data_IF_276556826149
#
_entry.id   IF_276556826149
#
_cell.length_a   1.000
_cell.length_b   1.000
_cell.length_c   1.000
_cell.angle_alpha   90.00
_cell.angle_beta   90.00
_cell.angle_gamma   90.00
#
_symmetry.space_group_name_H-M   'P 1'
#
loop_
_entity.id
_entity.type
_entity.pdbx_description
1 polymer ?
#
# COMPACT_ATOMS: atom_id res chain seq x y z
N UNK A 1 -3.04 0.77 -4.37
CA UNK A 1 -2.31 1.99 -4.32
C UNK A 1 -1.38 1.51 -3.26
N UNK A 2 -0.32 1.36 -2.92
CA UNK A 2 0.38 0.69 -1.96
C UNK A 2 1.02 1.93 -0.77
N UNK A 3 0.89 1.74 0.07
CA UNK A 3 0.75 1.81 1.51
C UNK A 3 1.93 2.02 2.25
N UNK A 4 2.57 2.97 2.77
CA UNK A 4 3.57 2.72 3.92
C UNK A 4 3.62 1.85 4.74
N UNK A 5 3.84 1.14 5.59
CA UNK A 5 3.46 -0.33 6.78
C UNK A 5 3.62 1.23 7.69
N UNK A 6 4.92 2.22 8.29
CA UNK A 6 4.73 2.81 9.37
C UNK A 6 4.03 4.18 8.93
N UNK A 7 3.94 4.75 8.02
CA UNK A 7 3.47 6.08 8.07
C UNK A 7 1.92 6.43 7.69
N UNK A 8 1.96 4.87 6.86
CA UNK A 8 0.34 4.80 6.17
C UNK A 8 0.43 5.58 5.29
N UNK A 9 1.05 6.59 4.45
CA UNK A 9 0.97 7.16 3.77
C UNK A 9 1.19 6.63 2.38
N UNK A 10 0.07 6.99 1.17
CA UNK A 10 0.38 6.17 -0.32
C UNK A 10 1.14 6.93 -0.54
N UNK A 11 2.04 5.93 -1.23
CA UNK A 11 3.22 6.02 -2.37
C UNK A 11 3.42 6.66 -3.43
N UNK A 12 3.13 7.86 -3.44
CA UNK A 12 3.08 8.58 -5.30
C UNK A 12 3.93 8.37 -5.60
N UNK A 13 5.23 7.78 -5.43
CA UNK A 13 6.84 7.93 -6.61
C UNK A 13 7.10 6.79 -6.92
N UNK A 14 6.76 6.08 -8.33
CA UNK A 14 7.14 4.92 -9.08
C UNK A 14 8.44 4.82 -9.41
N UNK A 15 9.08 5.19 -8.17
CA UNK A 15 10.77 5.07 -7.73
C UNK A 15 11.43 3.77 -7.85
N UNK A 16 12.14 3.39 -8.70
CA UNK A 16 12.65 2.02 -8.98
C UNK A 16 13.31 1.53 -7.03
N UNK A 17 13.50 2.55 -6.62
CA UNK A 17 14.12 2.15 -5.33
C UNK A 17 12.90 2.63 -4.35
N UNK A 18 12.45 1.54 -3.29
CA UNK A 18 10.87 1.42 -2.62
C UNK A 18 11.59 1.78 -1.42
N UNK A 19 11.47 3.32 -1.04
CA UNK A 19 11.89 3.76 -0.18
C UNK A 19 10.48 5.13 0.15
N UNK A 20 10.56 4.76 1.49
CA UNK A 20 9.18 5.97 1.69
C UNK A 20 10.00 6.81 1.96
N UNK A 21 9.54 7.90 1.27
CA UNK A 21 10.76 9.35 1.98
C UNK A 21 10.21 10.02 3.21
N UNK A 22 9.29 9.71 3.97
CA UNK A 22 8.62 10.29 5.43
C UNK A 22 9.05 9.74 6.10
N UNK A 23 9.80 8.27 5.85
CA UNK A 23 9.95 7.80 7.36
C UNK A 23 11.53 6.75 6.68
N UNK A 24 12.06 6.77 5.84
CA UNK A 24 13.04 5.89 5.08
C UNK A 24 12.79 3.76 5.04
N UNK A 25 11.23 3.62 5.44
CA UNK A 25 11.07 2.55 5.36
C UNK A 25 10.64 2.18 4.78
N UNK A 26 11.60 0.92 3.99
CA UNK A 26 11.24 0.06 2.71
C UNK A 26 9.82 -1.49 3.00
N UNK A 27 9.02 -0.78 3.62
CA UNK A 27 7.85 -1.89 4.73
C UNK A 27 6.72 -1.43 3.76
N UNK A 28 5.84 -2.04 2.66
CA UNK A 28 4.84 -1.32 2.00
C UNK A 28 3.79 -2.73 2.31
N UNK A 29 2.15 -2.44 2.01
CA UNK A 29 1.14 -2.88 1.70
C UNK A 29 0.44 -2.52 0.40
N UNK A 30 -0.12 -3.58 0.13
CA UNK A 30 -1.12 -3.23 -0.92
C UNK A 30 -2.70 -3.12 -0.28
N UNK A 31 -3.00 -1.46 -0.45
CA UNK A 31 -4.44 -1.20 -0.15
C UNK A 31 -5.51 -1.55 -0.70
N UNK A 32 -6.38 -2.17 -0.09
CA UNK A 32 -7.31 -2.97 -0.12
C UNK A 32 -8.55 -2.14 -1.53
N UNK A 33 -8.99 -3.13 -2.38
CA UNK A 33 -9.47 -1.99 -3.48
C UNK A 33 -10.71 -1.97 -3.47
N UNK A 34 -11.67 -0.83 -3.52
CA UNK A 34 -12.92 -0.81 -2.95
C UNK A 34 -13.54 -1.23 -3.82
N UNK A 35 -14.12 -2.49 -4.08
CA UNK A 35 -14.51 -3.21 -5.10
C UNK A 35 -14.94 -4.82 -4.24
N UNK A 36 -16.53 -4.28 -4.16
CA UNK A 36 -17.31 -5.85 -3.15
C UNK A 36 -16.56 -7.01 -3.60
N UNK A 37 -15.98 -7.29 -2.47
CA UNK A 37 -16.26 -8.97 -2.56
C UNK A 37 -17.21 -9.63 -2.52
N UNK A 38 -18.05 -10.36 -3.76
CA UNK A 38 -18.91 -11.53 -3.32
C UNK A 38 -18.27 -12.72 -3.22
N UNK A 39 -18.90 -12.53 -2.48
CA UNK A 39 -18.70 -14.13 -1.64
C UNK A 39 -19.82 -15.10 -1.66
N UNK A 40 -19.86 -16.25 -2.09
CA UNK A 40 -20.73 -17.47 -1.92
C UNK A 40 -20.95 -18.15 -0.78
N UNK A 41 -21.64 -17.92 0.14
CA UNK A 41 -21.48 -18.89 1.66
C UNK A 41 -21.87 -20.62 0.67
N UNK A 42 -20.97 -21.59 1.44
CA UNK A 42 -21.60 -22.53 0.71
C UNK A 42 -22.56 -23.80 2.46
#
# INVERSE_FOLDING_TARGET
MYRCARCKEPLRTDAVTLQCEKCGSRMFYKERPNVKKVLKAR
#
